data_IF_252791411483
#
_entry.id   IF_252791411483
#
_cell.length_a   1.000
_cell.length_b   1.000
_cell.length_c   1.000
_cell.angle_alpha   90.00
_cell.angle_beta   90.00
_cell.angle_gamma   90.00
#
_symmetry.space_group_name_H-M   'P 1'
#
loop_
_entity.id
_entity.type
_entity.pdbx_description
1 polymer ?
#
# COMPACT_ATOMS: atom_id res chain seq x y z
N UNK A 1 -32.77 -46.33 15.61
CA UNK A 1 -33.22 -44.91 16.10
C UNK A 1 -31.59 -44.14 15.54
N UNK A 2 -31.34 -43.75 14.19
CA UNK A 2 -30.71 -42.79 13.85
C UNK A 2 -30.77 -41.63 14.60
N UNK A 3 -29.83 -41.24 15.40
CA UNK A 3 -29.86 -40.20 16.19
C UNK A 3 -29.89 -38.73 15.66
N UNK A 4 -30.62 -38.18 14.61
CA UNK A 4 -30.55 -36.89 14.31
C UNK A 4 -29.94 -36.04 15.17
N UNK A 5 -29.89 -35.50 16.23
CA UNK A 5 -29.41 -34.34 16.88
C UNK A 5 -27.89 -34.33 17.00
N UNK A 6 -27.14 -35.72 16.96
CA UNK A 6 -26.09 -36.10 17.06
C UNK A 6 -25.12 -35.53 15.91
N UNK A 7 -25.61 -35.85 14.65
CA UNK A 7 -25.27 -35.77 13.22
C UNK A 7 -25.31 -34.15 12.96
N UNK A 8 -26.37 -33.83 13.19
CA UNK A 8 -26.27 -32.35 12.68
C UNK A 8 -25.82 -31.25 13.76
N UNK A 9 -25.33 -32.08 15.14
CA UNK A 9 -24.04 -30.98 16.37
C UNK A 9 -22.69 -31.23 15.55
N UNK A 10 -22.36 -32.56 14.89
CA UNK A 10 -21.38 -32.59 14.62
C UNK A 10 -21.34 -31.78 13.08
N UNK A 11 -21.94 -31.94 12.22
CA UNK A 11 -21.67 -30.98 10.91
C UNK A 11 -21.68 -29.68 11.72
N UNK A 12 -22.45 -29.35 12.35
CA UNK A 12 -22.56 -27.67 13.06
C UNK A 12 -21.14 -27.30 13.32
N UNK A 13 -20.51 -28.08 14.69
CA UNK A 13 -18.88 -27.89 15.04
C UNK A 13 -18.29 -28.04 13.43
N UNK A 14 -17.71 -29.06 12.58
CA UNK A 14 -17.38 -28.85 11.27
C UNK A 14 -17.67 -27.36 10.80
N UNK A 15 -18.98 -26.81 10.32
CA UNK A 15 -19.60 -25.81 9.53
C UNK A 15 -18.32 -24.34 10.68
N UNK A 16 -18.51 -24.41 11.91
CA UNK A 16 -17.63 -23.66 13.13
C UNK A 16 -16.37 -23.82 12.69
N UNK A 17 -15.61 -24.92 12.58
CA UNK A 17 -14.38 -24.71 12.20
C UNK A 17 -13.56 -24.43 11.25
N UNK A 18 -14.82 -24.44 10.10
CA UNK A 18 -14.19 -24.15 9.24
C UNK A 18 -14.09 -22.22 8.87
N UNK A 19 -15.14 -22.11 9.45
CA UNK A 19 -14.92 -20.75 9.74
C UNK A 19 -14.58 -19.84 10.84
N UNK A 20 -13.96 -20.39 11.79
CA UNK A 20 -13.04 -19.83 12.50
C UNK A 20 -11.60 -19.99 11.28
N UNK A 21 -11.43 -21.21 10.78
CA UNK A 21 -9.70 -21.42 9.76
C UNK A 21 -10.12 -20.07 8.72
N UNK A 22 -10.98 -19.80 8.70
CA UNK A 22 -11.55 -18.67 7.34
C UNK A 22 -10.72 -17.29 7.73
N UNK A 23 -11.53 -17.11 9.03
CA UNK A 23 -10.86 -16.01 9.94
C UNK A 23 -9.84 -16.00 10.05
N UNK A 24 -8.95 -16.69 10.51
CA UNK A 24 -7.61 -16.85 10.75
C UNK A 24 -6.68 -16.56 9.68
N UNK A 25 -6.90 -17.61 8.27
CA UNK A 25 -6.23 -17.16 7.24
C UNK A 25 -6.34 -15.48 6.43
N UNK A 26 -7.43 -14.96 6.86
CA UNK A 26 -7.65 -13.99 6.61
C UNK A 26 -7.13 -12.64 7.45
N UNK A 27 -6.92 -12.98 8.58
CA UNK A 27 -5.74 -12.22 9.92
C UNK A 27 -4.65 -12.35 9.46
N UNK A 28 -3.94 -13.48 8.93
CA UNK A 28 -2.90 -13.75 8.90
C UNK A 28 -2.13 -12.98 7.39
N UNK A 29 -3.56 -12.78 6.80
CA UNK A 29 -2.89 -12.27 5.48
C UNK A 29 -2.77 -10.63 5.37
N UNK A 30 -3.70 -9.88 6.49
CA UNK A 30 -3.99 -8.70 7.05
C UNK A 30 -2.28 -8.59 7.62
N UNK A 31 -2.47 -8.86 8.36
CA UNK A 31 -1.04 -8.94 9.11
C UNK A 31 -0.05 -9.00 8.16
N UNK A 32 0.39 -9.26 7.72
CA UNK A 32 1.12 -9.61 6.27
C UNK A 32 1.13 -8.28 5.12
N UNK A 33 0.49 -7.60 5.08
CA UNK A 33 0.55 -6.62 4.39
C UNK A 33 0.49 -5.71 5.05
N UNK A 34 -0.07 -5.42 6.38
CA UNK A 34 -0.07 -4.39 7.37
C UNK A 34 2.06 -4.12 7.35
N UNK A 35 2.59 -5.21 8.10
CA UNK A 35 3.91 -5.71 8.12
C UNK A 35 4.98 -5.26 6.76
N UNK A 36 4.48 -5.46 5.82
CA UNK A 36 5.07 -5.72 4.35
C UNK A 36 4.65 -3.57 4.20
N UNK A 37 3.41 -2.64 4.52
CA UNK A 37 3.35 -1.15 4.51
C UNK A 37 4.14 -0.98 5.36
N UNK A 38 4.38 -1.05 6.39
CA UNK A 38 5.18 -0.10 7.53
C UNK A 38 6.50 -0.48 7.01
N UNK A 39 7.03 -1.77 6.88
CA UNK A 39 8.24 -1.85 5.97
C UNK A 39 8.57 -1.44 4.53
N UNK A 40 7.62 -1.00 3.95
CA UNK A 40 8.18 -0.68 2.24
C UNK A 40 8.68 1.06 2.37
N UNK A 41 10.09 0.64 1.62
CA UNK A 41 10.71 1.20 1.70
C UNK A 41 11.78 1.52 0.05
N UNK A 42 12.16 2.25 -0.04
CA UNK A 42 13.04 2.54 -1.32
C UNK A 42 14.13 1.64 -1.48
N UNK A 43 14.06 0.72 -2.40
CA UNK A 43 15.40 -0.09 -2.73
C UNK A 43 16.58 0.63 -3.62
N UNK A 44 18.10 0.37 -3.51
CA UNK A 44 18.93 0.92 -3.70
C UNK A 44 19.01 1.28 -5.48
N UNK A 45 18.99 2.09 -6.40
CA UNK A 45 19.27 2.63 -7.56
C UNK A 45 17.60 1.90 -8.42
N UNK A 46 16.49 2.19 -7.41
CA UNK A 46 15.06 1.99 -7.92
C UNK A 46 14.63 3.82 -8.60
N UNK A 47 14.03 3.47 -9.66
CA UNK A 47 13.61 4.92 -10.44
C UNK A 47 12.32 5.35 -9.43
N UNK A 48 11.73 6.43 -10.07
CA UNK A 48 10.72 6.80 -9.21
C UNK A 48 9.69 6.13 -10.06
N UNK A 49 9.49 5.49 -10.95
CA UNK A 49 8.59 4.45 -11.98
C UNK A 49 8.58 3.02 -10.96
N UNK A 50 9.97 2.35 -10.93
CA UNK A 50 9.67 1.53 -10.17
C UNK A 50 9.31 1.33 -8.92
N UNK A 51 9.61 2.38 -7.76
CA UNK A 51 8.66 2.67 -6.89
C UNK A 51 7.21 3.01 -6.65
N UNK A 52 6.66 3.88 -8.27
CA UNK A 52 5.42 3.63 -7.78
C UNK A 52 4.73 2.30 -8.34
N UNK A 53 5.55 1.71 -9.01
CA UNK A 53 4.69 0.70 -9.41
C UNK A 53 4.50 -0.65 -8.29
N UNK A 54 5.55 -0.70 -7.72
CA UNK A 54 5.82 -1.85 -6.44
C UNK A 54 4.43 -1.50 -5.36
N UNK A 55 4.48 0.36 -4.79
CA UNK A 55 3.66 0.98 -3.98
C UNK A 55 2.18 0.70 -4.46
N UNK A 56 1.94 0.75 -5.95
CA UNK A 56 0.83 0.73 -6.55
C UNK A 56 0.11 -1.25 -6.46
N UNK A 57 0.87 -1.72 -6.78
CA UNK A 57 0.95 -3.32 -6.39
C UNK A 57 0.37 -3.82 -4.88
N UNK A 58 1.02 -3.06 -3.93
CA UNK A 58 1.13 -3.24 -2.64
C UNK A 58 -0.67 -2.79 -1.96
N UNK A 59 -0.89 -1.32 -2.69
CA UNK A 59 -2.42 -1.06 -2.39
C UNK A 59 -3.28 -2.28 -3.43
N UNK A 60 -3.36 -2.27 -4.36
CA UNK A 60 -4.19 -3.34 -4.96
C UNK A 60 -4.12 -4.64 -4.23
N UNK A 61 -3.35 -5.05 -3.67
CA UNK A 61 -3.16 -6.18 -2.69
C UNK A 61 -3.59 -6.24 -1.91
N UNK A 62 -3.47 -4.69 -1.10
CA UNK A 62 -4.66 -4.62 0.28
C UNK A 62 -5.93 -4.21 -0.29
N UNK A 63 -6.15 -4.04 -1.03
CA UNK A 63 -7.84 -3.47 -1.61
C UNK A 63 -8.05 -5.15 -2.00
N UNK A 64 -7.97 -5.80 -2.40
CA UNK A 64 -8.23 -7.04 -2.62
C UNK A 64 -9.05 -7.82 -2.15
N UNK A 65 -8.25 -7.43 -0.65
CA UNK A 65 -8.59 -8.38 0.35
C UNK A 65 -9.95 -7.17 1.50
N UNK A 66 -10.46 -6.57 0.89
CA UNK A 66 -11.16 -5.14 1.84
C UNK A 66 -10.47 -4.29 2.71
N UNK A 67 -8.92 -4.44 2.81
CA UNK A 67 -8.16 -3.20 3.47
C UNK A 67 -8.21 -2.35 2.99
N UNK A 68 -8.96 -1.14 3.94
CA UNK A 68 -8.89 0.36 3.51
C UNK A 68 -8.26 1.57 4.12
N UNK A 69 -7.61 1.80 3.63
CA UNK A 69 -6.59 2.98 4.18
C UNK A 69 -6.78 4.41 3.79
N UNK A 70 -6.74 4.81 4.90
CA UNK A 70 -7.19 6.68 4.52
C UNK A 70 -6.20 6.97 3.81
N UNK A 71 -6.64 8.17 2.46
CA UNK A 71 -5.84 8.81 1.51
C UNK A 71 -4.33 9.39 2.22
N UNK A 72 -4.75 10.11 2.88
CA UNK A 72 -3.87 10.49 3.85
C UNK A 72 -3.02 9.60 4.92
N UNK A 73 -3.19 8.45 4.96
CA UNK A 73 -1.86 7.58 5.45
C UNK A 73 -1.03 7.07 3.68
N UNK A 74 -1.90 6.62 2.65
CA UNK A 74 -1.23 6.08 1.71
C UNK A 74 -0.74 7.32 1.03
N UNK A 75 -1.20 8.09 1.35
CA UNK A 75 0.05 9.65 0.26
C UNK A 75 1.35 10.15 1.68
N UNK A 76 1.01 9.84 2.23
CA UNK A 76 2.21 9.97 3.31
C UNK A 76 3.55 9.06 3.49
N UNK A 77 2.79 7.62 3.45
CA UNK A 77 3.90 6.83 3.51
C UNK A 77 4.41 7.07 2.00
N UNK A 78 3.87 7.08 0.62
CA UNK A 78 4.50 7.43 -0.35
C UNK A 78 5.25 8.38 -0.41
N UNK A 79 4.82 9.86 -0.06
CA UNK A 79 5.91 10.64 -0.36
C UNK A 79 7.17 10.30 0.53
N UNK A 80 7.27 10.22 1.98
CA UNK A 80 7.85 10.14 3.03
C UNK A 80 9.00 9.63 2.69
N UNK A 81 8.99 8.44 1.81
CA UNK A 81 10.16 7.63 1.57
C UNK A 81 11.21 7.65 0.04
N UNK A 82 10.40 9.15 -0.76
CA UNK A 82 11.03 9.89 -1.51
C UNK A 82 12.71 10.01 -1.43
N UNK A 83 13.61 9.61 -2.59
CA UNK A 83 14.59 9.99 -2.95
C UNK A 83 15.23 11.15 -1.62
N UNK A 84 16.53 11.52 -1.62
CA UNK A 84 16.62 12.95 -1.04
C UNK A 84 16.91 14.22 -1.94
N UNK A 85 17.06 13.37 -3.22
CA UNK A 85 17.43 14.48 -4.46
C UNK A 85 15.64 15.40 -4.65
N UNK A 86 14.86 14.53 -3.95
CA UNK A 86 13.52 14.74 -4.49
C UNK A 86 12.76 15.63 -3.33
N UNK A 87 13.50 15.99 -2.12
CA UNK A 87 13.32 16.56 -0.72
C UNK A 87 12.45 18.19 -1.42
N UNK A 88 13.01 18.83 -1.89
CA UNK A 88 12.40 19.86 -2.28
C UNK A 88 10.83 19.83 -3.13
N UNK A 89 10.97 19.04 -3.95
CA UNK A 89 9.56 18.75 -4.07
C UNK A 89 8.65 17.50 -3.21
N UNK A 90 9.25 16.79 -2.69
CA UNK A 90 8.40 16.47 -1.72
C UNK A 90 7.52 17.56 -0.48
N UNK A 91 8.28 18.47 -0.14
CA UNK A 91 8.02 19.67 0.35
C UNK A 91 7.33 20.26 -0.36
N UNK A 92 7.51 20.73 -1.82
CA UNK A 92 6.36 21.38 -2.59
C UNK A 92 4.76 20.53 -2.93
N UNK A 93 5.02 19.33 -3.05
CA UNK A 93 3.70 18.46 -2.77
C UNK A 93 2.94 18.52 -1.38
N UNK A 94 4.05 18.44 -0.27
CA UNK A 94 3.37 18.76 1.06
C UNK A 94 2.77 20.44 1.33
N UNK A 95 3.11 21.28 0.60
CA UNK A 95 2.59 22.39 1.22
C UNK A 95 1.59 23.00 -0.12
N UNK A 96 1.75 22.74 -1.02
CA UNK A 96 0.66 22.42 -2.39
C UNK A 96 -0.77 21.82 -2.37
N UNK A 97 -0.71 20.64 -2.54
CA UNK A 97 -1.34 19.48 -2.42
C UNK A 97 -1.80 19.17 -0.75
N UNK A 98 -3.05 18.86 -0.99
CA UNK A 98 -4.11 18.20 -0.26
C UNK A 98 -3.81 16.80 -0.17
N UNK A 99 -2.97 16.68 1.44
CA UNK A 99 -2.71 15.00 1.47
C UNK A 99 -4.01 13.92 1.51
N UNK A 100 -5.21 14.77 2.10
CA UNK A 100 -5.83 14.17 2.43
C UNK A 100 -7.69 13.57 1.11
N UNK A 101 -7.57 14.65 0.46
CA UNK A 101 -8.20 14.26 -0.57
C UNK A 101 -7.58 14.22 -2.15
N UNK A 102 -6.37 13.92 -2.33
CA UNK A 102 -5.54 13.83 -3.78
C UNK A 102 -5.21 12.14 -3.28
N UNK A 103 -5.29 11.54 -4.82
CA UNK A 103 -4.79 10.32 -5.31
C UNK A 103 -3.37 10.42 -5.46
N UNK A 104 -2.58 8.93 -4.96
CA UNK A 104 -1.17 8.96 -5.08
C UNK A 104 -0.50 9.15 -6.57
N UNK A 105 -1.44 8.51 -7.60
CA UNK A 105 -1.91 8.31 -8.52
C UNK A 105 -1.30 10.10 -9.23
N UNK A 106 -2.00 11.01 -9.05
CA UNK A 106 -2.07 12.53 -9.04
C UNK A 106 -0.27 12.68 -8.27
N UNK A 107 -0.47 12.20 -7.43
CA UNK A 107 0.88 12.59 -6.93
C UNK A 107 2.70 12.61 -7.62
N UNK A 108 2.36 11.18 -8.27
CA UNK A 108 3.30 10.63 -8.85
C UNK A 108 3.32 11.23 -10.07
N UNK A 109 2.29 11.79 -11.12
CA UNK A 109 2.11 12.53 -12.10
C UNK A 109 2.63 13.73 -11.65
N UNK A 110 2.62 14.45 -10.70
CA UNK A 110 3.39 15.68 -10.24
C UNK A 110 4.80 15.65 -10.25
N UNK A 111 5.24 14.46 -9.29
CA UNK A 111 6.64 14.36 -9.20
C UNK A 111 7.39 13.91 -10.78
N UNK A 112 6.98 13.08 -11.69
CA UNK A 112 7.07 12.78 -12.86
C UNK A 112 7.91 14.12 -13.67
N UNK A 113 6.84 14.79 -13.77
CA UNK A 113 6.61 16.20 -14.49
C UNK A 113 7.83 17.00 -14.14
N UNK A 114 8.24 16.93 -12.86
CA UNK A 114 9.26 17.84 -11.91
C UNK A 114 10.61 17.06 -11.94
N UNK A 115 10.78 15.97 -11.57
CA UNK A 115 11.96 15.10 -12.38
C UNK A 115 12.55 15.27 -13.71
N UNK A 116 12.10 15.44 -14.24
CA UNK A 116 12.42 15.96 -16.07
C UNK A 116 13.21 17.12 -15.60
N UNK A 117 12.84 18.65 -15.42
CA UNK A 117 12.88 19.41 -14.48
C UNK A 117 14.37 19.37 -13.97
N UNK A 118 14.52 18.64 -12.92
CA UNK A 118 15.72 18.35 -11.67
C UNK A 118 16.99 17.23 -13.11
N UNK A 119 16.40 16.46 -13.65
CA UNK A 119 17.69 15.85 -14.69
C UNK A 119 18.46 17.15 -15.14
N UNK A 120 17.72 18.05 -15.92
CA UNK A 120 18.13 18.66 -17.03
C UNK A 120 19.78 19.55 -16.09
N UNK A 121 19.31 20.07 -15.23
CA UNK A 121 20.01 20.96 -14.16
C UNK A 121 21.00 20.36 -13.38
N UNK A 122 20.86 18.98 -13.33
CA UNK A 122 22.08 18.05 -12.83
C UNK A 122 22.87 18.03 -14.13
N UNK A 123 22.31 17.54 -15.40
CA UNK A 123 23.24 17.31 -16.47
C UNK A 123 24.41 18.62 -17.26
N UNK A 124 23.80 20.04 -16.91
CA UNK A 124 24.47 21.08 -16.74
C UNK A 124 25.84 21.70 -16.09
N UNK A 125 25.68 20.62 -15.00
CA UNK A 125 26.87 21.14 -13.79
C UNK A 125 27.95 19.75 -14.21
N UNK A 126 28.37 19.40 -15.47
CA UNK A 126 29.85 18.37 -15.39
C UNK A 126 30.32 19.18 -16.17
#
# INVERSE_FOLDING_TARGET
>A
MVNYHTEAKDIWDRVKLLIEGLEISFQERESKLDDEFDMFTPVPKETIHDYYFRFAQLNNDMHSIGMTMMPIQINTKFINHLQPELNKFVTDVKLAKDLHNTNFDHLHGYLRQHEAHANDVCLTRQ
#
